data_IF_390901492176
#
_entry.id   IF_390901492176
#
_cell.length_a   1.000
_cell.length_b   1.000
_cell.length_c   1.000
_cell.angle_alpha   90.00
_cell.angle_beta   90.00
_cell.angle_gamma   90.00
#
_symmetry.space_group_name_H-M   'P 1'
#
loop_
_entity.id
_entity.type
_entity.pdbx_description
1 polymer ?
#
# COMPACT_ATOMS: atom_id res chain seq x y z
N UNK A 1 48.95 -56.54 -8.61
CA UNK A 1 48.62 -55.97 -7.32
C UNK A 1 48.17 -54.31 -8.16
N UNK A 2 46.44 -54.24 -8.40
CA UNK A 2 45.98 -53.01 -9.13
C UNK A 2 45.21 -52.55 -8.12
N UNK A 3 45.89 -51.51 -7.57
CA UNK A 3 45.04 -50.22 -6.41
C UNK A 3 43.71 -49.70 -7.38
N UNK A 4 42.44 -49.96 -7.03
CA UNK A 4 41.41 -49.06 -7.29
C UNK A 4 40.96 -48.51 -6.71
N UNK A 5 41.36 -47.07 -6.95
CA UNK A 5 41.17 -45.54 -6.03
C UNK A 5 39.16 -45.63 -6.29
N UNK A 6 38.18 -45.56 -5.03
CA UNK A 6 36.96 -45.43 -4.82
C UNK A 6 37.26 -43.90 -5.31
N UNK A 7 36.25 -42.96 -6.02
CA UNK A 7 36.11 -41.67 -6.22
C UNK A 7 34.90 -41.51 -5.25
N UNK A 8 34.69 -41.13 -4.03
CA UNK A 8 33.17 -40.45 -3.45
C UNK A 8 33.18 -38.92 -4.34
N UNK A 9 32.21 -38.97 -5.42
CA UNK A 9 31.44 -37.56 -5.46
C UNK A 9 30.14 -37.47 -4.41
N UNK A 10 31.06 -36.14 -3.38
CA UNK A 10 30.03 -35.54 -2.72
C UNK A 10 29.19 -34.82 -3.77
N UNK A 11 27.93 -34.59 -4.10
CA UNK A 11 26.76 -34.01 -4.34
C UNK A 11 26.08 -33.06 -3.22
N UNK A 12 26.92 -31.68 -3.21
CA UNK A 12 26.43 -30.71 -2.77
C UNK A 12 24.84 -30.23 -3.47
N UNK A 13 23.94 -30.36 -2.32
CA UNK A 13 22.57 -30.04 -2.41
C UNK A 13 22.36 -28.46 -2.16
N UNK A 14 22.15 -27.99 -3.02
CA UNK A 14 22.50 -26.60 -2.56
C UNK A 14 20.76 -25.96 -2.91
N UNK A 15 20.42 -26.45 -1.54
CA UNK A 15 19.08 -25.67 -1.16
C UNK A 15 18.70 -24.33 -1.17
N UNK A 16 18.00 -24.02 -2.57
CA UNK A 16 18.05 -22.56 -2.53
C UNK A 16 16.87 -22.31 -1.41
N UNK A 17 17.42 -21.50 -0.62
CA UNK A 17 16.39 -20.70 0.82
C UNK A 17 15.49 -19.31 -0.77
N UNK A 18 14.03 -19.93 -0.69
CA UNK A 18 13.53 -19.19 -1.16
C UNK A 18 12.94 -18.18 -0.07
N UNK A 19 13.61 -16.96 0.48
CA UNK A 19 13.09 -16.10 1.41
C UNK A 19 12.11 -15.63 1.31
N UNK A 20 10.84 -16.39 1.61
CA UNK A 20 9.69 -15.68 1.92
C UNK A 20 9.56 -14.30 2.24
N UNK A 21 9.00 -13.26 1.57
CA UNK A 21 9.13 -11.66 2.33
C UNK A 21 8.29 -11.34 3.80
N UNK A 22 9.80 -11.24 5.02
CA UNK A 22 9.76 -11.12 5.59
C UNK A 22 8.33 -10.48 6.18
N UNK A 23 7.21 -11.11 6.52
CA UNK A 23 6.33 -10.35 6.99
C UNK A 23 6.12 -9.56 8.58
N UNK A 24 6.65 -8.33 8.27
CA UNK A 24 7.29 -7.12 9.35
C UNK A 24 6.60 -7.14 10.32
N UNK A 25 5.26 -7.62 10.26
CA UNK A 25 3.95 -7.59 11.30
C UNK A 25 3.28 -8.93 11.78
N UNK A 26 3.65 -9.11 12.95
CA UNK A 26 2.88 -10.36 13.52
C UNK A 26 1.75 -9.72 14.10
N UNK A 27 0.86 -11.34 14.27
CA UNK A 27 -0.32 -11.26 14.45
C UNK A 27 -0.87 -9.92 15.55
N UNK A 28 -1.60 -9.34 15.15
CA UNK A 28 -2.62 -8.64 15.73
C UNK A 28 -2.76 -8.91 17.72
N UNK A 29 -2.82 -9.01 18.90
CA UNK A 29 -2.96 -9.52 19.96
C UNK A 29 -4.92 -9.75 20.09
N UNK A 30 -5.63 -10.71 20.21
CA UNK A 30 -7.07 -10.70 20.15
C UNK A 30 -7.08 -9.57 21.58
N UNK A 31 -8.40 -8.84 20.77
CA UNK A 31 -8.56 -7.54 21.81
C UNK A 31 -10.27 -7.37 22.49
N UNK A 32 -10.48 -8.64 21.65
CA UNK A 32 -12.33 -8.76 22.35
C UNK A 32 -13.31 -8.56 21.20
N UNK A 33 -13.79 -8.85 20.74
CA UNK A 33 -15.14 -8.30 19.84
C UNK A 33 -15.71 -6.81 20.19
N UNK A 34 -16.09 -6.34 21.35
CA UNK A 34 -16.40 -4.88 21.90
C UNK A 34 -15.06 -4.17 21.47
N UNK A 35 -13.70 -4.34 21.83
CA UNK A 35 -12.54 -3.68 21.56
C UNK A 35 -12.48 -3.55 19.96
N UNK A 36 -12.51 -4.73 19.42
CA UNK A 36 -12.42 -4.85 17.56
C UNK A 36 -13.19 -4.11 16.76
N UNK A 37 -14.75 -3.99 17.41
CA UNK A 37 -15.51 -3.85 16.45
C UNK A 37 -15.53 -2.07 17.24
N UNK A 38 -15.16 -1.77 18.35
CA UNK A 38 -14.68 -0.22 18.05
C UNK A 38 -13.44 0.51 17.95
N UNK A 39 -12.37 -0.76 17.15
CA UNK A 39 -11.64 -0.18 16.52
C UNK A 39 -11.80 -0.03 15.00
N UNK A 40 -12.51 -1.16 14.55
CA UNK A 40 -13.16 -1.39 13.38
C UNK A 40 -14.14 0.40 13.01
N UNK A 41 -15.09 0.90 13.85
CA UNK A 41 -15.59 1.95 13.53
C UNK A 41 -15.05 2.93 13.11
N UNK A 42 -13.88 2.89 14.21
CA UNK A 42 -12.58 4.50 14.51
C UNK A 42 -12.34 4.51 13.30
N UNK A 43 -11.46 3.57 12.48
CA UNK A 43 -10.36 2.94 11.15
C UNK A 43 -11.86 3.86 10.22
N UNK A 44 -12.86 3.16 10.27
CA UNK A 44 -14.10 3.41 9.22
C UNK A 44 -13.84 5.02 8.81
N UNK A 45 -14.26 5.64 10.08
CA UNK A 45 -14.53 7.12 10.10
C UNK A 45 -13.45 7.96 10.14
N UNK A 46 -12.20 7.17 10.31
CA UNK A 46 -10.69 8.08 9.51
C UNK A 46 -10.77 7.62 8.20
N UNK A 47 -11.05 6.49 7.26
CA UNK A 47 -10.60 6.21 5.78
C UNK A 47 -12.57 7.15 5.29
N UNK A 48 -13.32 7.01 6.16
CA UNK A 48 -14.28 8.12 4.76
C UNK A 48 -14.06 9.78 5.33
N UNK A 49 -13.59 9.86 6.45
CA UNK A 49 -13.12 11.71 6.67
C UNK A 49 -12.19 11.51 5.83
N UNK A 50 -11.40 10.88 4.67
CA UNK A 50 -10.38 11.52 3.55
C UNK A 50 -11.27 12.09 2.90
N UNK A 51 -12.55 11.56 2.32
CA UNK A 51 -13.77 12.39 1.40
C UNK A 51 -13.94 13.83 1.86
N UNK A 52 -13.42 14.82 0.72
CA UNK A 52 -13.49 16.07 0.73
C UNK A 52 -13.18 17.20 -0.49
N UNK A 53 -13.16 18.30 -0.34
CA UNK A 53 -12.46 19.03 -1.91
C UNK A 53 -11.12 19.47 -0.82
N UNK A 54 -10.32 19.76 -1.66
CA UNK A 54 -8.99 19.84 -1.44
C UNK A 54 -8.04 20.89 -2.53
N UNK A 55 -7.56 21.72 -1.85
CA UNK A 55 -6.71 22.88 -2.28
C UNK A 55 -5.16 21.80 -1.93
N UNK A 56 -4.80 21.46 -3.14
CA UNK A 56 -3.45 20.38 -2.75
C UNK A 56 -1.85 21.47 -3.55
N UNK A 57 -0.90 21.11 -2.69
CA UNK A 57 0.20 21.28 -2.90
C UNK A 57 1.39 21.04 -3.05
N UNK A 58 1.55 20.25 -3.78
CA UNK A 58 3.24 19.48 -4.31
C UNK A 58 4.66 20.47 -3.84
N UNK A 59 5.08 19.73 -2.99
CA UNK A 59 6.90 20.44 -3.25
C UNK A 59 7.80 19.18 -2.69
N UNK A 60 8.00 19.03 -4.15
CA UNK A 60 9.07 18.23 -4.60
C UNK A 60 10.65 18.70 -4.53
N UNK A 61 11.34 17.64 -3.64
CA UNK A 61 12.50 17.88 -3.74
C UNK A 61 13.76 16.95 -3.34
N UNK A 62 14.90 16.62 -4.04
CA UNK A 62 15.52 15.24 -4.04
C UNK A 62 16.08 14.95 -2.13
N UNK A 63 16.33 14.78 -1.83
CA UNK A 63 16.50 14.35 -0.67
C UNK A 63 18.19 13.80 -0.64
N UNK A 64 18.41 12.66 -1.15
CA UNK A 64 19.70 11.67 -1.09
C UNK A 64 20.54 11.79 -2.63
N UNK A 65 21.36 12.42 -3.13
CA UNK A 65 21.75 11.68 -4.42
C UNK A 65 22.74 10.54 -4.18
N UNK A 66 22.36 9.46 -4.49
CA UNK A 66 23.01 8.34 -4.76
C UNK A 66 23.79 7.93 -5.70
N UNK A 67 24.22 8.15 -6.19
CA UNK A 67 25.19 8.63 -7.35
C UNK A 67 26.32 9.51 -7.37
N UNK A 68 27.57 9.41 -7.42
CA UNK A 68 28.68 10.23 -6.96
C UNK A 68 28.73 10.98 -8.21
N UNK A 69 28.66 12.43 -8.25
CA UNK A 69 28.97 13.55 -9.20
C UNK A 69 27.16 13.30 -9.89
N UNK A 70 26.23 13.01 -8.94
CA UNK A 70 24.67 13.60 -9.29
C UNK A 70 24.30 14.90 -9.05
N UNK A 71 23.92 16.51 -10.02
CA UNK A 71 23.19 17.04 -9.11
C UNK A 71 21.61 16.88 -8.83
N UNK A 72 21.39 17.65 -7.91
CA UNK A 72 19.70 16.94 -7.94
C UNK A 72 19.15 17.97 -8.73
N UNK A 73 18.13 17.50 -9.36
CA UNK A 73 17.13 18.41 -10.02
C UNK A 73 16.11 19.53 -8.98
N UNK A 74 16.22 21.15 -10.07
CA UNK A 74 15.44 22.08 -9.12
C UNK A 74 14.29 21.44 -8.22
N UNK A 75 13.64 21.79 -7.46
CA UNK A 75 12.87 21.82 -6.18
C UNK A 75 11.92 22.37 -6.84
N UNK A 76 10.27 21.51 -7.36
CA UNK A 76 9.23 21.53 -8.42
C UNK A 76 8.68 22.01 -7.44
N UNK A 77 7.91 22.87 -7.06
CA UNK A 77 6.28 23.33 -6.63
C UNK A 77 5.00 22.73 -7.70
N UNK A 78 4.29 22.52 -7.20
CA UNK A 78 3.15 22.16 -7.89
C UNK A 78 1.69 22.19 -7.35
N UNK A 79 0.37 22.37 -8.12
CA UNK A 79 -0.94 22.16 -7.35
C UNK A 79 -1.91 22.25 -7.69
N UNK A 80 -2.90 21.90 -7.37
CA UNK A 80 -4.75 21.93 -8.13
C UNK A 80 -5.60 21.48 -7.02
N UNK A 81 -6.77 21.58 -7.34
CA UNK A 81 -7.64 21.38 -7.06
C UNK A 81 -8.46 19.61 -7.08
N UNK A 82 -8.79 19.45 -5.89
CA UNK A 82 -8.92 17.93 -5.75
C UNK A 82 -10.29 17.43 -4.95
N UNK A 83 -11.07 16.69 -5.54
CA UNK A 83 -12.10 16.37 -4.71
C UNK A 83 -11.78 14.80 -4.92
N UNK A 84 -12.39 14.36 -3.68
CA UNK A 84 -12.54 13.44 -3.07
C UNK A 84 -13.91 12.38 -3.02
N UNK A 85 -14.31 11.05 -3.46
CA UNK A 85 -15.55 11.32 -3.25
C UNK A 85 -15.37 9.36 -2.87
N UNK A 86 -16.35 9.43 -2.17
CA UNK A 86 -16.87 7.83 -1.55
C UNK A 86 -17.64 6.88 -2.85
N UNK A 87 -16.77 6.04 -3.44
CA UNK A 87 -17.34 5.62 -4.53
C UNK A 87 -18.58 4.38 -3.90
N UNK A 88 -17.83 3.37 -3.06
CA UNK A 88 -18.45 2.54 -2.41
C UNK A 88 -18.04 2.68 -1.11
N UNK A 89 -19.33 2.30 -0.26
CA UNK A 89 -18.88 1.66 0.79
C UNK A 89 -20.00 0.51 1.87
N UNK A 90 -19.46 -0.51 2.04
CA UNK A 90 -20.33 -1.72 2.04
C UNK A 90 -20.32 -1.85 3.21
N UNK A 91 -19.75 -1.16 4.28
CA UNK A 91 -19.37 -1.30 5.24
C UNK A 91 -17.72 -2.09 5.75
N UNK A 92 -17.33 -3.02 4.70
CA UNK A 92 -16.16 -3.81 4.98
C UNK A 92 -15.20 -3.07 3.80
N UNK A 93 -15.91 -2.85 2.75
CA UNK A 93 -15.49 -2.41 1.89
C UNK A 93 -15.50 -0.42 1.35
N UNK A 94 -14.32 0.13 0.96
CA UNK A 94 -14.60 1.62 1.27
C UNK A 94 -13.97 1.79 0.19
N UNK A 95 -14.54 2.80 -1.43
CA UNK A 95 -13.83 3.21 -2.25
C UNK A 95 -13.51 4.57 -2.26
N UNK A 96 -12.59 5.49 -2.60
CA UNK A 96 -12.36 6.87 -2.28
C UNK A 96 -11.92 7.36 -3.87
N UNK A 97 -12.83 7.78 -4.71
CA UNK A 97 -12.46 8.02 -5.92
C UNK A 97 -11.73 9.87 -5.63
N UNK A 98 -10.30 9.98 -6.27
CA UNK A 98 -10.03 11.35 -6.64
C UNK A 98 -10.35 11.81 -8.00
N UNK A 99 -10.57 12.74 -8.04
CA UNK A 99 -11.13 14.26 -9.31
C UNK A 99 -10.23 15.02 -9.08
N UNK A 100 -9.48 15.47 -9.93
CA UNK A 100 -9.18 16.74 -10.41
C UNK A 100 -9.76 17.75 -10.65
N UNK A 101 -9.94 18.66 -10.10
CA UNK A 101 -10.82 20.11 -10.88
C UNK A 101 -9.85 21.10 -11.25
N UNK A 102 -9.96 21.08 -12.55
CA UNK A 102 -9.12 21.95 -13.47
C UNK A 102 -9.61 22.68 -14.54
N UNK A 103 -9.25 24.25 -14.78
CA UNK A 103 -9.60 25.36 -15.53
C UNK A 103 -9.63 26.29 -14.60
N UNK A 104 -10.27 27.38 -15.25
CA UNK A 104 -10.29 28.69 -14.47
C UNK A 104 -11.99 28.92 -14.07
N UNK A 105 -11.87 29.55 -12.79
CA UNK A 105 -13.31 29.89 -11.97
C UNK A 105 -14.26 30.12 -13.03
N UNK A 106 -14.91 28.99 -12.65
CA UNK A 106 -16.62 29.47 -14.08
C UNK A 106 -15.98 28.53 -15.21
N UNK A 107 -15.34 27.77 -15.53
CA UNK A 107 -15.17 27.26 -16.58
C UNK A 107 -14.34 25.78 -16.18
N UNK A 108 -14.16 25.36 -14.86
CA UNK A 108 -13.96 24.27 -14.54
C UNK A 108 -14.47 23.01 -15.11
N UNK A 109 -13.37 21.86 -15.41
CA UNK A 109 -13.79 20.96 -15.46
C UNK A 109 -13.32 19.08 -14.69
N UNK A 110 -14.17 18.15 -14.49
CA UNK A 110 -13.53 17.07 -13.61
C UNK A 110 -12.95 16.15 -14.38
N UNK A 111 -11.65 15.90 -14.06
CA UNK A 111 -10.59 14.80 -14.74
C UNK A 111 -10.82 13.32 -13.56
N UNK A 112 -11.08 12.44 -13.99
CA UNK A 112 -10.69 11.21 -13.26
C UNK A 112 -9.41 11.42 -12.97
N UNK A 113 -9.02 10.80 -11.63
CA UNK A 113 -7.69 10.93 -11.04
C UNK A 113 -7.34 9.57 -10.60
N UNK A 114 -7.03 9.16 -9.39
CA UNK A 114 -6.51 7.87 -8.82
C UNK A 114 -7.57 7.76 -8.11
N UNK A 115 -7.79 6.34 -7.56
CA UNK A 115 -8.64 5.53 -6.58
C UNK A 115 -7.62 5.02 -5.77
N UNK A 116 -8.88 4.78 -4.25
CA UNK A 116 -7.86 4.25 -3.32
C UNK A 116 -9.21 2.91 -3.14
N UNK A 117 -9.13 1.94 -3.00
CA UNK A 117 -9.47 0.83 -2.78
C UNK A 117 -9.24 0.26 -1.44
N UNK A 118 -10.15 0.40 -0.05
CA UNK A 118 -9.79 0.05 0.96
C UNK A 118 -10.58 -1.38 1.42
N UNK A 119 -9.76 -2.09 2.35
CA UNK A 119 -10.86 -4.11 2.30
C UNK A 119 -10.44 -3.77 4.11
N UNK A 120 -11.14 -4.20 4.69
CA UNK A 120 -10.88 -4.92 5.75
C UNK A 120 -11.15 -6.36 6.17
N UNK A 121 -9.83 -7.03 7.21
CA UNK A 121 -9.49 -8.40 6.77
C UNK A 121 -9.61 -8.71 5.42
N UNK A 122 -8.65 -8.24 4.84
CA UNK A 122 -8.61 -9.13 3.05
C UNK A 122 -8.31 -10.31 2.72
N UNK A 123 -9.16 -11.00 2.16
CA UNK A 123 -8.63 -12.72 2.30
C UNK A 123 -7.61 -12.61 1.02
N UNK A 124 -7.05 -11.49 0.36
CA UNK A 124 -5.58 -11.26 -0.78
C UNK A 124 -5.94 -9.94 -0.76
N UNK A 125 -4.00 -10.07 -1.06
CA UNK A 125 -3.52 -8.56 -1.54
C UNK A 125 -2.65 -8.19 -2.65
N UNK A 126 -3.51 -7.22 -3.56
CA UNK A 126 -2.03 -7.48 -4.75
C UNK A 126 -0.50 -6.71 -4.15
N UNK A 127 0.34 -7.97 -4.80
CA UNK A 127 1.75 -7.26 -4.54
C UNK A 127 2.50 -7.68 -6.02
N UNK A 128 3.17 -6.48 -5.78
CA UNK A 128 4.20 -6.06 -7.28
C UNK A 128 5.39 -7.42 -7.57
N UNK A 129 5.07 -8.33 -8.37
CA UNK A 129 6.14 -8.97 -8.40
C UNK A 129 7.24 -8.88 -9.79
N UNK A 130 7.29 -7.47 -10.06
CA UNK A 130 8.11 -7.09 -11.21
C UNK A 130 7.91 -5.87 -12.17
N UNK A 131 8.63 -5.72 -13.16
CA UNK A 131 7.66 -4.48 -13.94
C UNK A 131 6.76 -5.42 -14.48
N UNK A 132 5.63 -4.38 -14.10
CA UNK A 132 4.43 -3.94 -14.96
C UNK A 132 3.72 -5.43 -14.53
N UNK A 133 3.66 -5.83 -13.18
CA UNK A 133 3.44 -7.55 -12.79
C UNK A 133 2.94 -7.10 -11.34
N UNK A 134 1.94 -7.28 -11.31
CA UNK A 134 0.92 -7.86 -9.81
C UNK A 134 0.38 -9.01 -9.86
N UNK A 135 0.49 -9.64 -8.75
CA UNK A 135 -0.32 -10.88 -8.19
C UNK A 135 -0.96 -11.02 -7.30
N UNK A 136 -2.31 -11.62 -7.01
CA UNK A 136 -2.86 -11.75 -5.80
C UNK A 136 -1.94 -12.75 -4.58
N UNK A 137 -1.93 -11.80 -3.39
CA UNK A 137 -1.40 -13.18 -2.51
C UNK A 137 -2.20 -13.06 -1.37
N UNK A 138 -2.82 -14.17 -0.95
CA UNK A 138 -3.19 -15.37 -0.08
C UNK A 138 -3.03 -14.42 1.46
N UNK A 139 -3.80 -13.45 2.46
CA UNK A 139 -3.45 -13.01 4.09
C UNK A 139 -3.92 -14.11 4.46
N UNK A 140 -3.08 -14.88 5.11
CA UNK A 140 -3.43 -15.63 6.64
C UNK A 140 -4.48 -14.81 7.29
N UNK A 141 -5.44 -15.35 7.67
CA UNK A 141 -6.52 -15.23 8.67
C UNK A 141 -5.81 -14.49 10.05
N UNK A 142 -4.42 -15.08 10.31
CA UNK A 142 -3.59 -14.64 11.55
C UNK A 142 -3.26 -13.45 11.47
N UNK A 143 -2.93 -12.79 9.95
CA UNK A 143 -2.29 -11.61 9.44
C UNK A 143 -3.21 -10.73 9.43
N UNK A 144 -4.27 -10.85 8.83
CA UNK A 144 -5.70 -10.25 8.13
C UNK A 144 -6.73 -9.44 9.66
N UNK A 145 -6.61 -10.26 10.27
CA UNK A 145 -7.61 -10.09 11.43
C UNK A 145 -7.29 -8.24 12.17
N UNK A 146 -8.26 -7.53 12.21
CA UNK A 146 -8.33 -6.01 12.36
C UNK A 146 -7.82 -5.36 11.46
N UNK A 147 -7.05 -5.39 10.40
CA UNK A 147 -6.05 -4.56 9.53
C UNK A 147 -7.28 -4.82 7.88
N UNK A 148 -6.35 -3.39 7.62
CA UNK A 148 -7.41 -3.09 6.42
C UNK A 148 -6.00 -3.16 5.68
N UNK A 149 -6.48 -3.54 3.95
CA UNK A 149 -5.21 -3.06 3.03
C UNK A 149 -6.09 -1.73 2.19
N UNK A 150 -5.39 -1.39 1.52
CA UNK A 150 -5.20 -0.31 0.66
C UNK A 150 -4.93 -0.41 -0.39
N UNK A 151 -5.48 -0.48 -1.80
CA UNK A 151 -4.98 -0.29 -2.79
C UNK A 151 -5.39 0.97 -3.63
N UNK A 152 -4.39 1.30 -4.19
CA UNK A 152 -3.92 2.67 -5.05
C UNK A 152 -4.20 1.85 -6.36
N UNK A 153 -5.22 2.65 -7.57
CA UNK A 153 -5.01 2.29 -9.08
C UNK A 153 -4.90 3.91 -9.32
N UNK A 154 -4.04 4.07 -10.79
CA UNK A 154 -3.93 5.29 -11.33
C UNK A 154 -5.44 5.99 -11.84
N UNK A 155 -5.50 6.64 -13.23
CA UNK A 155 -6.45 7.33 -13.88
C UNK A 155 -6.62 5.95 -14.86
N UNK A 156 -6.19 5.12 -15.24
CA UNK A 156 -6.32 3.76 -16.75
C UNK A 156 -6.41 2.72 -15.82
N UNK A 157 -6.61 2.67 -13.81
CA UNK A 157 -7.35 1.76 -13.43
C UNK A 157 -6.29 0.40 -13.43
N UNK A 158 -5.22 1.10 -13.46
CA UNK A 158 -3.90 -0.16 -13.48
C UNK A 158 -3.28 0.24 -11.57
N UNK A 159 -2.96 -1.13 -11.24
CA UNK A 159 -2.54 -1.28 -9.81
C UNK A 159 -0.94 0.29 -9.91
N UNK A 160 -0.59 1.22 -8.93
CA UNK A 160 0.03 1.60 -8.52
C UNK A 160 1.09 1.18 -7.13
N UNK A 161 0.62 0.88 -6.04
CA UNK A 161 0.83 0.67 -4.86
C UNK A 161 -0.05 -0.38 -4.01
N UNK A 162 -0.09 -1.02 -3.41
CA UNK A 162 -0.75 -1.99 -2.37
C UNK A 162 -0.09 -1.72 -1.01
N UNK A 163 -0.77 -2.26 -0.09
CA UNK A 163 -0.60 -2.62 1.08
C UNK A 163 -1.69 -3.22 2.12
N UNK A 164 -0.93 -3.78 3.29
CA UNK A 164 -1.94 -3.93 4.66
C UNK A 164 -1.50 -3.07 5.70
N UNK A 165 -1.96 -3.35 6.96
CA UNK A 165 -1.91 -2.56 7.93
C UNK A 165 -2.83 -2.10 8.98
N UNK A 166 -2.62 -1.86 10.14
CA UNK A 166 -3.66 -1.05 10.98
C UNK A 166 -3.80 0.29 11.32
N UNK A 167 -4.35 0.75 11.65
CA UNK A 167 -4.28 2.52 12.35
C UNK A 167 -4.55 2.26 13.70
N UNK A 168 -2.91 2.78 14.05
CA UNK A 168 -2.36 3.27 15.16
C UNK A 168 -2.82 4.56 15.43
N UNK A 169 -2.97 5.27 17.22
CA UNK A 169 -2.78 6.15 17.57
C UNK A 169 -1.17 6.58 18.14
N UNK A 170 -0.51 7.49 17.60
CA UNK A 170 0.99 7.83 18.02
C UNK A 170 1.11 9.38 18.53
N UNK A 171 1.52 9.84 19.65
CA UNK A 171 1.49 11.07 20.28
C UNK A 171 0.23 12.28 19.48
N UNK A 172 -1.02 11.39 20.06
CA UNK A 172 -2.03 11.94 19.63
C UNK A 172 -2.67 11.99 18.08
N UNK A 173 -1.73 11.27 16.99
CA UNK A 173 -2.08 11.48 15.63
C UNK A 173 -2.27 10.12 15.15
N UNK A 174 -3.40 10.38 14.97
CA UNK A 174 -3.68 8.76 13.81
C UNK A 174 -2.99 8.67 12.46
N UNK A 175 -2.14 7.28 12.98
CA UNK A 175 -1.57 7.15 11.36
C UNK A 175 -2.18 5.49 10.90
N UNK A 176 -2.18 5.56 9.93
CA UNK A 176 -2.02 3.99 9.29
C UNK A 176 -1.04 3.54 9.08
N UNK A 177 -0.27 2.84 9.38
CA UNK A 177 0.80 1.65 9.61
C UNK A 177 0.49 0.60 8.85
N UNK A 178 2.25 0.19 7.80
CA UNK A 178 1.51 -0.84 6.70
C UNK A 178 2.54 -0.93 6.33
N UNK A 179 2.71 -2.39 5.60
CA UNK A 179 3.56 -3.17 4.79
C UNK A 179 3.26 -2.98 3.17
N UNK A 180 3.86 -2.45 2.51
CA UNK A 180 3.74 -2.05 1.10
C UNK A 180 4.57 -2.93 0.06
N UNK A 181 3.97 -3.23 -0.98
CA UNK A 181 4.20 -3.53 -2.79
C UNK A 181 4.14 -2.48 -3.46
N UNK A 182 5.68 -2.12 -3.84
CA UNK A 182 5.67 -0.85 -4.93
C UNK A 182 6.04 -1.53 -6.58
N UNK A 183 5.71 -0.32 -7.37
CA UNK A 183 5.53 -0.42 -8.73
C UNK A 183 7.02 0.09 -9.01
#
# INVERSE_FOLDING_TARGET
>A
MTNVRTFFRTALLATALVAAPALADGPIADRGEAVENAHFERDRETILSMAGDYKVRFDMQESTPWMTGYEPLDRKISGGHESVRVAEDTGTRIVLQHLLVVGEEGEEFVIKHWRQDWEYEPEKILAYTGPNSWEWVEMPERLRNGRWSQTVYQVDDSPRYAGWGEWQDSQGIRRWRSNWTWR
#
